data_IF_645690689206
#
_entry.id   IF_645690689206
#
_cell.length_a   1.000
_cell.length_b   1.000
_cell.length_c   1.000
_cell.angle_alpha   90.00
_cell.angle_beta   90.00
_cell.angle_gamma   90.00
#
_symmetry.space_group_name_H-M   'P 1'
#
loop_
_entity.id
_entity.type
_entity.pdbx_description
1 polymer ?
#
# COMPACT_ATOMS: atom_id res chain seq x y z
N UNK A 1 10.33 -15.58 7.40
CA UNK A 1 9.31 -14.91 6.87
C UNK A 1 9.71 -13.58 6.43
N UNK A 2 9.32 -13.04 5.52
CA UNK A 2 10.47 -11.81 4.45
C UNK A 2 10.12 -10.52 5.30
N UNK A 3 10.80 -9.93 5.95
CA UNK A 3 11.37 -9.17 6.74
C UNK A 3 11.16 -7.87 5.95
N UNK A 4 9.98 -6.66 5.82
CA UNK A 4 10.21 -5.38 5.20
C UNK A 4 10.94 -4.70 5.83
N UNK A 5 11.62 -3.58 5.31
CA UNK A 5 12.49 -2.66 5.87
C UNK A 5 12.23 -1.35 5.07
N UNK A 6 12.54 -0.29 5.62
CA UNK A 6 12.28 0.68 4.62
C UNK A 6 12.72 2.20 5.32
N UNK A 7 12.63 3.23 4.59
CA UNK A 7 12.63 4.34 5.03
C UNK A 7 11.91 4.79 5.95
N UNK A 8 11.72 5.84 7.22
CA UNK A 8 10.65 6.21 7.94
C UNK A 8 10.81 7.46 8.08
N UNK A 9 9.84 8.46 8.76
CA UNK A 9 10.12 9.69 9.30
C UNK A 9 8.84 9.40 10.75
N UNK A 10 9.19 10.17 11.52
CA UNK A 10 8.55 10.01 12.89
C UNK A 10 7.66 11.01 12.65
N UNK A 11 6.46 11.82 14.40
CA UNK A 11 5.88 12.48 14.44
C UNK A 11 6.95 13.62 14.79
N UNK A 12 6.54 14.67 13.40
CA UNK A 12 7.18 15.67 13.64
C UNK A 12 6.72 16.63 14.69
N UNK A 13 6.19 16.37 15.94
CA UNK A 13 5.78 17.29 16.22
C UNK A 13 6.66 16.21 17.55
N UNK A 14 7.79 15.33 17.49
CA UNK A 14 8.29 14.79 18.41
C UNK A 14 7.91 13.56 19.51
N UNK A 15 6.41 13.35 19.53
CA UNK A 15 5.90 13.07 20.27
C UNK A 15 6.06 11.21 19.75
N UNK A 16 5.45 10.46 20.80
CA UNK A 16 5.41 9.18 20.57
C UNK A 16 3.73 9.35 19.52
N UNK A 17 4.45 7.97 18.37
CA UNK A 17 3.18 8.27 17.02
C UNK A 17 1.72 7.89 17.74
N UNK A 18 0.62 8.36 17.48
CA UNK A 18 -0.82 8.17 17.53
C UNK A 18 -1.36 7.80 16.10
N UNK A 19 -1.03 7.34 14.91
CA UNK A 19 -1.31 6.96 14.05
C UNK A 19 0.11 6.57 12.71
N UNK A 20 -0.31 5.28 11.95
CA UNK A 20 0.82 5.25 11.04
C UNK A 20 0.61 5.33 9.86
N UNK A 21 1.06 5.96 8.89
CA UNK A 21 0.95 6.09 7.33
C UNK A 21 2.06 4.87 6.80
N UNK A 22 1.28 3.82 6.25
CA UNK A 22 2.35 2.84 5.46
C UNK A 22 2.40 3.11 3.54
N UNK A 23 3.71 4.17 2.97
CA UNK A 23 3.63 4.29 1.73
C UNK A 23 4.06 3.10 0.85
N UNK A 24 2.98 2.53 -0.18
CA UNK A 24 3.69 1.35 -0.89
C UNK A 24 3.90 1.76 -2.23
N UNK A 25 5.05 1.96 -2.87
CA UNK A 25 5.43 2.47 -3.99
C UNK A 25 4.96 1.37 -5.05
N UNK A 26 4.99 1.90 -6.36
CA UNK A 26 4.72 1.39 -7.86
C UNK A 26 5.84 0.32 -8.18
N UNK A 27 6.10 -0.18 -9.06
CA UNK A 27 6.57 -1.37 -9.77
C UNK A 27 7.63 -0.23 -10.17
N UNK A 28 9.17 -0.90 -9.64
CA UNK A 28 10.07 -0.16 -10.46
C UNK A 28 10.87 0.79 -10.02
N UNK A 29 10.28 1.16 -8.94
CA UNK A 29 10.57 2.05 -7.44
C UNK A 29 11.12 1.27 -6.42
N UNK A 30 11.39 2.26 -5.28
CA UNK A 30 11.38 1.55 -3.53
C UNK A 30 10.83 2.58 -2.67
N UNK A 31 10.86 2.06 -1.81
CA UNK A 31 10.34 3.12 -0.50
C UNK A 31 11.07 4.39 -0.33
N UNK A 32 12.54 4.68 -0.65
CA UNK A 32 12.79 5.97 -1.00
C UNK A 32 11.76 6.99 -1.88
N UNK A 33 11.43 6.68 -2.84
CA UNK A 33 10.59 7.15 -3.55
C UNK A 33 9.35 7.98 -2.83
N UNK A 34 8.68 7.97 -2.11
CA UNK A 34 7.14 7.72 -1.69
C UNK A 34 7.70 8.52 -0.27
N UNK A 35 8.51 8.04 0.49
CA UNK A 35 8.73 8.71 1.74
C UNK A 35 8.86 10.25 1.24
N UNK A 36 9.34 10.67 0.31
CA UNK A 36 9.67 11.90 -0.14
C UNK A 36 8.57 12.88 0.29
N UNK A 37 6.97 12.17 -0.08
CA UNK A 37 5.89 12.76 0.17
C UNK A 37 5.60 13.12 1.75
N UNK A 38 5.96 12.32 3.06
CA UNK A 38 6.01 12.51 3.73
C UNK A 38 6.61 13.79 4.81
N UNK A 39 7.03 14.32 4.54
CA UNK A 39 7.47 15.92 5.14
C UNK A 39 5.82 16.96 4.78
N UNK A 40 5.28 16.90 3.52
CA UNK A 40 4.05 17.78 3.20
C UNK A 40 3.18 17.30 4.20
N UNK A 41 2.91 15.64 4.28
CA UNK A 41 1.73 15.28 4.92
C UNK A 41 1.79 15.78 6.51
N UNK A 42 2.86 15.07 6.85
CA UNK A 42 3.24 15.43 8.07
C UNK A 42 2.89 17.17 8.74
N UNK A 43 2.67 18.21 8.08
CA UNK A 43 2.21 19.29 9.05
C UNK A 43 0.87 19.44 9.00
N UNK A 44 0.47 18.63 8.43
CA UNK A 44 -1.11 18.38 8.80
C UNK A 44 -1.76 17.12 9.61
N UNK A 45 -1.03 15.98 9.98
CA UNK A 45 -0.89 15.13 10.60
C UNK A 45 0.86 15.15 11.39
N UNK A 46 1.06 15.94 12.62
CA UNK A 46 2.21 16.14 13.37
C UNK A 46 2.32 14.71 13.93
N UNK A 47 1.23 14.13 14.17
CA UNK A 47 1.29 12.80 15.01
C UNK A 47 1.70 11.45 15.04
N UNK A 48 1.80 11.50 13.26
CA UNK A 48 1.70 10.47 12.30
C UNK A 48 2.70 10.09 11.90
N UNK A 49 3.17 8.46 12.28
CA UNK A 49 4.64 8.19 11.73
C UNK A 49 4.20 7.68 10.47
N UNK A 50 5.19 8.01 9.85
CA UNK A 50 5.17 7.46 7.84
C UNK A 50 6.22 6.18 7.88
N UNK A 51 6.11 5.51 7.13
CA UNK A 51 7.20 4.21 6.91
C UNK A 51 6.97 3.87 5.45
N UNK A 52 8.15 3.55 4.34
CA UNK A 52 7.49 3.62 3.27
C UNK A 52 8.83 2.55 3.12
N UNK A 53 8.08 1.15 2.84
CA UNK A 53 8.95 -0.34 3.21
C UNK A 53 9.61 -0.62 1.72
N UNK A 54 10.20 -0.83 1.19
CA UNK A 54 10.85 -1.63 0.06
C UNK A 54 10.28 -2.98 -0.37
N UNK A 55 9.82 -3.04 -1.49
CA UNK A 55 9.47 -4.44 -1.68
C UNK A 55 10.01 -5.57 -1.69
N UNK A 56 9.54 -6.59 -1.40
CA UNK A 56 10.37 -7.83 -1.00
C UNK A 56 11.21 -8.45 -2.52
N UNK A 57 10.39 -8.21 -3.58
CA UNK A 57 11.68 -8.39 -5.09
C UNK A 57 11.91 -7.39 -5.61
N UNK A 58 13.35 -8.11 -6.38
CA UNK A 58 13.90 -7.20 -7.39
C UNK A 58 13.35 -6.70 -8.23
N UNK A 59 13.30 -5.87 -9.16
CA UNK A 59 12.35 -5.67 -9.99
C UNK A 59 12.89 -6.31 -11.25
N UNK A 60 12.10 -7.06 -12.34
CA UNK A 60 12.22 -7.63 -13.86
C UNK A 60 12.59 -6.79 -14.62
N UNK A 61 12.30 -5.44 -14.35
CA UNK A 61 12.25 -4.45 -15.86
C UNK A 61 13.61 -2.88 -15.16
N UNK A 62 13.54 -3.13 -14.15
CA UNK A 62 14.37 -2.41 -13.67
C UNK A 62 15.92 -2.73 -12.48
N UNK A 63 17.11 -2.53 -12.48
CA UNK A 63 18.49 -2.97 -12.40
C UNK A 63 18.14 -2.22 -10.63
N UNK A 64 17.74 -1.70 -10.24
CA UNK A 64 17.61 -0.61 -9.00
C UNK A 64 16.13 -1.00 -8.39
N UNK A 65 15.18 -1.18 -9.16
CA UNK A 65 13.76 -1.15 -8.39
C UNK A 65 13.56 -2.44 -7.86
N UNK A 66 12.24 -1.87 -6.75
CA UNK A 66 11.85 -3.43 -6.44
C UNK A 66 10.32 -3.62 -7.57
N UNK A 67 9.53 -4.40 -6.58
CA UNK A 67 8.50 -4.94 -7.07
C UNK A 67 7.72 -6.02 -6.10
N UNK A 68 6.23 -5.56 -6.18
CA UNK A 68 5.78 -6.22 -4.65
C UNK A 68 5.05 -8.08 -5.09
N UNK A 69 5.08 -8.20 -6.77
CA UNK A 69 4.89 -9.04 -7.49
C UNK A 69 5.09 -9.12 -8.98
N UNK A 70 5.62 -10.01 -9.78
CA UNK A 70 6.10 -10.16 -11.34
C UNK A 70 4.79 -9.48 -11.93
N UNK A 71 5.18 -8.60 -12.92
CA UNK A 71 4.02 -8.34 -14.21
C UNK A 71 4.76 -8.53 -15.05
N UNK A 72 5.28 -9.68 -15.27
CA UNK A 72 6.04 -10.25 -16.77
C UNK A 72 4.36 -11.14 -17.25
N UNK A 73 3.72 -11.96 -16.76
CA UNK A 73 2.31 -12.13 -17.11
C UNK A 73 1.49 -11.50 -16.18
N UNK A 74 0.93 -11.05 -16.76
CA UNK A 74 -0.58 -10.04 -16.45
C UNK A 74 -1.94 -11.18 -16.24
N UNK A 75 -1.95 -12.23 -16.78
CA UNK A 75 -3.25 -13.00 -16.83
C UNK A 75 -3.82 -13.04 -15.22
N UNK A 76 -5.34 -12.96 -15.25
CA UNK A 76 -5.83 -12.72 -13.78
C UNK A 76 -5.60 -13.66 -12.79
N UNK A 77 -5.17 -14.81 -13.34
CA UNK A 77 -4.81 -15.81 -12.27
C UNK A 77 -3.14 -15.85 -11.97
N UNK A 78 -2.12 -15.19 -12.86
CA UNK A 78 -0.90 -14.32 -12.20
C UNK A 78 -1.25 -13.28 -11.37
N UNK A 79 -1.72 -12.60 -11.37
CA UNK A 79 -1.93 -11.31 -11.01
C UNK A 79 -2.46 -11.41 -9.57
N UNK A 80 -3.80 -12.11 -9.66
CA UNK A 80 -4.19 -12.95 -8.58
C UNK A 80 -3.27 -13.44 -7.49
N UNK A 81 -2.61 -14.56 -8.00
CA UNK A 81 -1.68 -15.14 -7.34
C UNK A 81 -0.50 -14.36 -6.46
N UNK A 82 0.33 -13.39 -7.24
CA UNK A 82 0.75 -12.75 -7.40
C UNK A 82 0.66 -11.05 -5.95
N UNK A 83 -0.48 -10.59 -5.86
CA UNK A 83 -1.21 -9.85 -4.92
C UNK A 83 -1.13 -11.01 -3.77
N UNK A 84 -2.07 -11.97 -4.04
CA UNK A 84 -2.19 -13.14 -2.58
C UNK A 84 -0.90 -13.15 -2.02
N UNK A 85 -0.03 -13.35 -2.74
CA UNK A 85 1.44 -13.56 -1.71
C UNK A 85 1.85 -12.56 -1.41
N UNK A 86 2.20 -11.06 -1.92
CA UNK A 86 2.70 -9.95 -1.38
C UNK A 86 1.20 -9.39 -0.20
N UNK A 87 0.67 -9.89 -0.30
CA UNK A 87 -0.53 -9.38 0.92
C UNK A 87 -0.16 -10.02 2.24
N UNK A 88 0.10 -11.22 2.36
CA UNK A 88 0.69 -11.77 3.62
C UNK A 88 1.78 -11.00 3.95
N UNK A 89 2.75 -10.64 3.40
CA UNK A 89 4.20 -10.14 3.57
C UNK A 89 3.55 -9.21 3.89
N UNK A 90 2.64 -8.06 3.43
CA UNK A 90 2.20 -6.64 4.06
C UNK A 90 1.72 -6.95 4.90
N UNK A 91 0.62 -7.98 5.05
CA UNK A 91 -0.02 -8.08 7.00
C UNK A 91 0.96 -8.64 7.66
N UNK A 92 1.75 -9.16 7.49
CA UNK A 92 3.40 -9.44 8.60
C UNK A 92 3.39 -8.04 9.07
N UNK A 93 3.94 -7.29 7.95
CA UNK A 93 5.12 -6.03 8.45
C UNK A 93 3.76 -4.87 9.21
N UNK A 94 2.61 -4.90 8.59
CA UNK A 94 1.39 -3.84 9.05
C UNK A 94 0.89 -4.46 10.65
N UNK A 95 0.95 -5.73 10.64
CA UNK A 95 0.91 -6.11 12.31
C UNK A 95 2.14 -6.02 13.65
N UNK A 96 3.65 -6.20 12.54
CA UNK A 96 4.44 -5.79 13.55
C UNK A 96 4.83 -4.30 13.83
N UNK A 97 4.03 -3.66 12.28
CA UNK A 97 4.63 -1.61 13.15
C UNK A 97 3.68 -1.78 14.06
N UNK A 98 1.96 -2.00 13.72
CA UNK A 98 0.93 -1.36 14.75
C UNK A 98 1.49 -2.21 16.01
N UNK A 99 1.99 -3.06 16.55
CA UNK A 99 2.52 -3.83 17.90
C UNK A 99 3.94 -2.86 18.08
N UNK A 100 4.94 -2.02 17.20
CA UNK A 100 6.15 -1.41 17.70
C UNK A 100 5.53 -0.30 18.38
N UNK A 101 4.52 0.34 17.27
CA UNK A 101 3.61 1.37 17.84
C UNK A 101 2.78 1.47 19.20
N UNK A 102 2.35 0.54 19.43
CA UNK A 102 1.15 0.12 20.49
C UNK A 102 -0.15 0.56 19.55
N UNK A 103 -0.30 0.41 18.31
CA UNK A 103 -1.55 1.48 17.89
C UNK A 103 -2.53 0.05 17.50
N UNK A 104 -3.68 0.64 17.56
CA UNK A 104 -4.43 -0.22 17.05
C UNK A 104 -5.08 0.31 15.55
N UNK A 105 -5.77 -1.12 14.69
CA UNK A 105 -5.69 -0.55 13.43
C UNK A 105 -6.47 -0.08 12.55
N UNK A 106 -7.32 0.69 13.34
CA UNK A 106 -7.98 1.94 12.77
C UNK A 106 -7.07 3.34 12.69
N UNK A 107 -5.72 3.32 13.62
CA UNK A 107 -4.97 3.85 13.67
C UNK A 107 -4.05 4.14 12.20
N UNK A 108 -3.95 3.06 11.07
CA UNK A 108 -3.20 2.80 10.36
C UNK A 108 -4.09 3.48 9.18
N UNK A 109 -3.27 4.09 8.14
CA UNK A 109 -4.05 3.76 6.92
C UNK A 109 -3.02 3.34 5.80
N UNK A 110 -3.02 2.68 4.88
CA UNK A 110 -1.76 2.80 3.36
C UNK A 110 -2.88 3.85 2.05
N UNK A 111 -1.12 3.88 1.85
CA UNK A 111 -1.10 5.03 0.47
C UNK A 111 -0.30 4.73 -0.45
N UNK A 112 -0.74 3.77 -1.68
CA UNK A 112 -0.51 3.32 -2.64
C UNK A 112 -0.36 3.90 -3.58
N UNK A 113 0.42 3.67 -4.46
CA UNK A 113 0.85 4.29 -6.03
C UNK A 113 0.96 2.90 -7.12
N UNK A 114 0.16 2.88 -8.08
CA UNK A 114 0.23 2.19 -8.91
C UNK A 114 -0.07 0.69 -8.34
N UNK A 115 1.26 -0.21 -8.58
CA UNK A 115 1.07 -1.64 -7.90
C UNK A 115 1.16 -1.39 -6.57
N UNK A 116 1.35 -0.33 -5.68
CA UNK A 116 1.32 -0.50 -4.55
C UNK A 116 0.01 -0.17 -3.85
N UNK A 117 -0.86 0.62 -4.87
CA UNK A 117 -2.19 0.62 -4.80
C UNK A 117 -2.96 -0.47 -4.82
N UNK A 118 -2.73 -1.41 -5.68
CA UNK A 118 -3.29 -2.72 -6.18
C UNK A 118 -3.19 -3.43 -4.87
N UNK A 119 -2.23 -3.79 -3.91
CA UNK A 119 -1.53 -3.81 -3.36
C UNK A 119 -2.35 -3.53 -2.00
N UNK A 120 -2.50 -2.27 -1.56
CA UNK A 120 -3.74 -1.27 -0.78
C UNK A 120 -5.04 -2.02 -0.78
N UNK A 121 -5.35 -1.71 -1.91
CA UNK A 121 -6.47 -2.73 -2.09
C UNK A 121 -6.94 -3.77 -2.07
N UNK A 122 -6.52 -4.52 -2.42
CA UNK A 122 -6.08 -5.87 -2.00
C UNK A 122 -6.08 -6.29 -0.38
N UNK A 123 -5.42 -5.63 0.51
CA UNK A 123 -4.74 -5.60 1.99
C UNK A 123 -6.61 -5.09 2.30
N UNK A 124 -6.37 -3.72 2.16
CA UNK A 124 -7.31 -2.88 3.36
C UNK A 124 -8.80 -3.83 3.95
N UNK A 125 -9.08 -4.11 2.45
CA UNK A 125 -10.68 -4.35 2.79
C UNK A 125 -10.95 -5.87 3.29
N UNK A 126 -9.97 -6.51 3.23
CA UNK A 126 -9.62 -8.49 3.94
C UNK A 126 -8.93 -8.54 4.93
N UNK A 127 -8.52 -7.28 5.98
CA UNK A 127 -8.28 -7.05 7.04
C UNK A 127 -9.88 -7.79 8.14
N UNK A 128 -9.29 -8.70 9.03
CA UNK A 128 -9.85 -8.50 10.31
C UNK A 128 -10.72 -7.26 10.85
N UNK A 129 -9.99 -6.52 11.05
CA UNK A 129 -10.40 -5.04 11.92
C UNK A 129 -10.13 -4.04 10.60
N UNK A 130 -11.08 -3.19 10.48
CA UNK A 130 -10.93 -1.94 9.74
C UNK A 130 -9.97 -0.80 9.88
N UNK A 131 -9.28 -0.57 9.39
CA UNK A 131 -7.73 0.82 9.42
C UNK A 131 -8.73 1.94 8.67
N UNK A 132 -7.62 2.82 9.45
CA UNK A 132 -8.57 4.25 9.01
C UNK A 132 -8.72 4.64 7.56
N UNK A 133 -8.34 4.18 7.11
CA UNK A 133 -8.26 4.45 5.34
C UNK A 133 -7.12 3.56 4.48
N UNK A 134 -7.96 3.75 2.50
CA UNK A 134 -7.23 3.57 1.89
C UNK A 134 -6.46 4.53 0.80
N UNK A 135 -5.29 5.32 0.54
CA UNK A 135 -5.52 6.18 -0.55
C UNK A 135 -4.83 5.77 -2.10
N UNK A 136 -5.21 5.83 -2.73
CA UNK A 136 -4.72 5.17 -4.19
C UNK A 136 -4.76 5.50 -5.15
N UNK A 137 -3.42 5.92 -5.78
CA UNK A 137 -2.91 6.77 -7.08
C UNK A 137 -3.06 5.41 -8.28
N UNK A 138 -2.83 5.98 -9.52
CA UNK A 138 -2.75 5.47 -10.48
C UNK A 138 -3.06 4.13 -10.50
N UNK A 139 -3.83 3.27 -9.81
CA UNK A 139 -3.90 1.70 -9.72
C UNK A 139 -5.11 1.38 -9.88
N UNK A 140 -5.65 -0.29 -9.89
CA UNK A 140 -6.75 -0.87 -10.02
C UNK A 140 -7.10 -2.20 -8.85
N UNK A 141 -8.51 -1.87 -8.69
CA UNK A 141 -8.56 -3.48 -8.20
C UNK A 141 -8.24 -4.90 -8.45
N UNK A 142 -7.37 -5.58 -7.97
CA UNK A 142 -7.31 -6.54 -8.32
C UNK A 142 -8.29 -7.55 -8.09
N UNK A 143 -8.94 -8.60 -9.33
CA UNK A 143 -10.07 -9.79 -8.61
C UNK A 143 -11.02 -9.10 -8.15
N UNK A 144 -12.04 -7.89 -8.87
CA UNK A 144 -12.98 -7.19 -8.55
C UNK A 144 -14.13 -8.27 -8.08
N UNK A 145 -14.36 -9.84 -8.93
CA UNK A 145 -15.36 -10.45 -8.67
C UNK A 145 -15.19 -11.44 -7.30
N UNK A 146 -14.31 -11.44 -6.88
CA UNK A 146 -13.24 -12.23 -5.35
C UNK A 146 -14.07 -11.48 -4.32
N UNK A 147 -13.90 -10.04 -5.01
CA UNK A 147 -14.59 -8.90 -3.16
C UNK A 147 -15.31 -8.98 -2.40
N UNK A 148 -16.52 -9.22 -3.02
CA UNK A 148 -17.41 -9.46 -2.45
C UNK A 148 -17.70 -10.45 -1.48
N UNK A 149 -16.75 -11.85 -1.91
CA UNK A 149 -16.53 -12.97 -1.26
C UNK A 149 -15.68 -12.99 -0.42
N UNK A 150 -14.65 -12.23 -0.11
CA UNK A 150 -13.48 -12.45 0.89
C UNK A 150 -13.31 -10.66 1.44
N UNK A 151 -14.48 -9.99 1.68
CA UNK A 151 -14.26 -8.63 2.04
C UNK A 151 -14.63 -8.58 3.42
N UNK A 152 -13.94 -8.34 4.30
CA UNK A 152 -14.19 -7.88 5.88
C UNK A 152 -14.69 -7.14 6.32
N UNK A 153 -13.91 -5.92 5.86
CA UNK A 153 -14.13 -4.48 6.26
C UNK A 153 -14.94 -3.43 6.16
N UNK A 154 -14.84 -2.44 5.76
CA UNK A 154 -15.09 -1.67 4.50
C UNK A 154 -14.57 0.08 5.25
N UNK A 155 -13.15 -0.16 4.96
CA UNK A 155 -12.51 1.27 5.61
C UNK A 155 -12.77 2.08 4.46
N UNK A 156 -12.97 3.65 4.64
CA UNK A 156 -12.59 4.76 3.57
C UNK A 156 -11.70 4.22 3.16
N UNK A 157 -12.06 4.32 1.15
CA UNK A 157 -11.02 3.99 0.18
C UNK A 157 -11.51 5.98 -0.90
N UNK A 158 -10.31 6.22 -1.26
CA UNK A 158 -10.08 7.38 -2.05
C UNK A 158 -9.37 6.91 -2.91
N UNK A 159 -9.61 6.69 -4.34
CA UNK A 159 -8.91 6.78 -5.43
C UNK A 159 -8.80 7.97 -6.14
N UNK A 160 -7.49 7.57 -6.78
CA UNK A 160 -6.87 9.24 -7.47
C UNK A 160 -6.54 9.15 -8.64
N UNK A 161 -7.07 9.20 -10.24
CA UNK A 161 -6.29 8.94 -11.12
C UNK A 161 -5.87 10.11 -12.07
N UNK A 162 -4.51 9.67 -13.02
CA UNK A 162 -4.66 10.88 -14.12
C UNK A 162 -5.66 10.68 -15.50
N UNK A 163 -6.21 11.12 -15.79
CA UNK A 163 -6.76 10.77 -16.59
C UNK A 163 -6.60 10.68 -17.93
N UNK A 164 -5.11 10.78 -18.37
CA UNK A 164 -4.41 10.43 -19.32
C UNK A 164 -3.41 9.28 -19.04
N UNK A 165 -3.67 8.76 -17.78
CA UNK A 165 -2.90 7.61 -17.76
C UNK A 165 -3.00 6.32 -18.46
N UNK A 166 -1.45 6.50 -19.63
CA UNK A 166 -1.73 4.97 -20.45
C UNK A 166 -0.95 3.50 -20.10
N UNK A 167 -0.67 3.64 -18.63
CA UNK A 167 -0.13 2.46 -17.85
C UNK A 167 -1.56 1.78 -17.36
N UNK A 168 -2.13 2.01 -16.77
CA UNK A 168 -3.71 1.75 -16.16
C UNK A 168 -4.32 3.23 -16.50
N UNK A 169 -5.73 2.40 -17.24
CA UNK A 169 -6.15 3.67 -17.68
C UNK A 169 -7.48 3.79 -16.46
N UNK A 170 -7.95 5.37 -16.96
CA UNK A 170 -8.36 6.04 -16.18
C UNK A 170 -9.96 5.09 -15.44
N UNK A 171 -10.55 4.00 -16.85
CA UNK A 171 -11.55 3.25 -16.55
C UNK A 171 -11.37 2.49 -15.38
N UNK A 172 -10.48 1.92 -14.77
CA UNK A 172 -10.53 1.18 -14.09
C UNK A 172 -10.32 1.75 -12.83
N UNK A 173 -11.24 3.04 -12.31
CA UNK A 173 -11.53 3.74 -11.13
C UNK A 173 -12.88 2.51 -11.25
N UNK A 174 -13.85 2.84 -12.09
CA UNK A 174 -15.19 2.72 -11.57
C UNK A 174 -15.36 0.95 -11.81
N UNK A 175 -14.20 -0.03 -11.68
CA UNK A 175 -13.78 -1.31 -11.28
C UNK A 175 -14.07 -1.60 -10.23
N UNK A 176 -13.06 -0.28 -9.54
CA UNK A 176 -13.29 -0.18 -8.17
C UNK A 176 -13.59 0.37 -7.36
#
# INVERSE_FOLDING_TARGET
MMDLDGPRQPPSNGKKANGLVILLHGYGADGNDLIGLAPMIARDLPEVEFVSPHAPFPCEMSPYGRQWFSLGDRSKESMLAGVTMASQVLNAFIDEELEKNNLSPDRLALVGFSQGTMLSLFVGPRRETPIAGVVGYSGRLIAPELLAQDIKTKPPVTLIHGASDDMVPASSLEDA
#
